data_IF_664662797629
#
_entry.id   IF_664662797629
#
_cell.length_a   1.000
_cell.length_b   1.000
_cell.length_c   1.000
_cell.angle_alpha   90.00
_cell.angle_beta   90.00
_cell.angle_gamma   90.00
#
_symmetry.space_group_name_H-M   'P 1'
#
loop_
_entity.id
_entity.type
_entity.pdbx_description
1 polymer ?
#
# COMPACT_ATOMS: atom_id res chain seq x y z
N UNK A 1 -25.12 12.40 3.43
CA UNK A 1 -23.38 13.27 2.85
C UNK A 1 -22.29 13.24 3.38
N UNK A 2 -21.18 13.98 3.00
CA UNK A 2 -20.27 14.85 3.92
C UNK A 2 -21.07 16.36 4.39
N UNK A 3 -20.24 16.82 5.81
CA UNK A 3 -20.17 17.59 5.76
C UNK A 3 -19.92 19.06 5.12
N UNK A 4 -18.85 18.94 4.12
CA UNK A 4 -18.67 19.80 3.04
C UNK A 4 -19.30 19.24 1.56
N UNK A 5 -20.18 20.32 1.21
CA UNK A 5 -20.59 19.20 -0.13
C UNK A 5 -20.34 19.30 -1.37
N UNK A 6 -18.70 20.35 -1.30
CA UNK A 6 -18.46 19.76 -2.48
C UNK A 6 -18.01 18.13 -2.26
N UNK A 7 -16.97 17.74 -1.37
CA UNK A 7 -17.13 16.84 -1.02
C UNK A 7 -17.93 15.55 -1.22
N UNK A 8 -19.97 15.57 -1.42
CA UNK A 8 -20.20 15.35 -1.40
C UNK A 8 -20.68 15.11 -2.80
N UNK A 9 -20.40 15.99 -4.00
CA UNK A 9 -20.80 16.38 -4.80
C UNK A 9 -19.85 15.53 -5.95
N UNK A 10 -18.38 15.65 -5.45
CA UNK A 10 -17.06 14.81 -5.88
C UNK A 10 -17.80 12.89 -5.64
N UNK A 11 -18.39 12.42 -4.18
CA UNK A 11 -18.48 11.16 -4.25
C UNK A 11 -19.59 10.35 -4.46
N UNK A 12 -20.90 11.31 -4.71
CA UNK A 12 -21.94 11.17 -5.07
C UNK A 12 -22.31 11.81 -6.72
N UNK A 13 -22.07 10.52 -7.65
CA UNK A 13 -22.42 11.28 -9.00
C UNK A 13 -23.62 10.53 -9.38
N UNK A 14 -24.62 11.53 -10.52
CA UNK A 14 -25.15 11.01 -11.30
C UNK A 14 -24.88 10.22 -12.45
N UNK A 15 -25.17 9.07 -13.12
CA UNK A 15 -24.83 7.95 -13.87
C UNK A 15 -25.94 8.32 -15.20
N UNK A 16 -25.19 7.52 -16.42
CA UNK A 16 -25.94 7.58 -17.71
C UNK A 16 -27.45 6.46 -17.36
N UNK A 17 -27.36 5.65 -16.05
CA UNK A 17 -28.28 4.82 -15.88
C UNK A 17 -29.66 5.71 -14.89
N UNK A 18 -29.26 7.19 -15.06
CA UNK A 18 -30.23 7.40 -14.05
C UNK A 18 -29.83 7.45 -12.55
N UNK A 19 -29.01 6.81 -12.11
CA UNK A 19 -28.69 6.53 -10.53
C UNK A 19 -28.02 7.45 -10.39
N UNK A 20 -28.34 7.60 -9.08
CA UNK A 20 -26.98 8.29 -8.16
C UNK A 20 -25.92 6.78 -7.24
N UNK A 21 -24.20 7.10 -7.82
CA UNK A 21 -23.79 6.32 -7.40
C UNK A 21 -22.80 6.53 -6.66
N UNK A 22 -22.41 5.81 -5.41
CA UNK A 22 -20.89 6.09 -4.48
C UNK A 22 -19.63 6.09 -5.06
N UNK A 23 -18.66 6.88 -5.21
CA UNK A 23 -17.53 6.90 -6.11
C UNK A 23 -16.91 6.72 -4.57
N UNK A 24 -16.02 5.25 -4.14
CA UNK A 24 -15.24 5.12 -3.05
C UNK A 24 -13.76 5.23 -3.32
N UNK A 25 -13.20 5.83 -3.92
CA UNK A 25 -12.17 6.24 -4.84
C UNK A 25 -11.54 5.28 -4.49
N UNK A 26 -11.82 4.16 -4.61
CA UNK A 26 -11.03 2.40 -4.77
C UNK A 26 -11.04 1.92 -6.01
N UNK A 27 -9.89 0.99 -6.72
CA UNK A 27 -10.12 0.86 -7.69
C UNK A 27 -9.96 -0.32 -7.74
N UNK A 28 -10.36 -1.29 -8.44
CA UNK A 28 -10.58 -2.71 -8.22
C UNK A 28 -11.05 -3.18 -9.87
N UNK A 29 -11.37 -4.32 -9.89
CA UNK A 29 -12.01 -5.19 -10.59
C UNK A 29 -13.29 -6.40 -10.36
N UNK A 30 -13.93 -6.56 -11.19
CA UNK A 30 -15.15 -7.33 -10.80
C UNK A 30 -15.29 -9.02 -11.81
N UNK A 31 -14.52 -9.77 -11.49
CA UNK A 31 -15.23 -11.15 -12.30
C UNK A 31 -15.96 -11.22 -12.61
N UNK A 32 -16.30 -12.56 -13.73
CA UNK A 32 -17.98 -12.56 -14.21
C UNK A 32 -18.91 -13.36 -13.10
N UNK A 33 -18.14 -13.96 -12.22
CA UNK A 33 -19.31 -14.80 -11.01
C UNK A 33 -19.43 -13.34 -10.59
N UNK A 34 -19.22 -12.18 -10.45
CA UNK A 34 -19.55 -11.24 -9.78
C UNK A 34 -18.54 -10.86 -8.51
N UNK A 35 -17.23 -11.59 -8.64
CA UNK A 35 -16.33 -11.38 -6.90
C UNK A 35 -16.02 -10.20 -7.37
N UNK A 36 -15.55 -9.21 -6.53
CA UNK A 36 -14.41 -8.10 -6.60
C UNK A 36 -13.50 -8.18 -5.62
N UNK A 37 -12.47 -7.50 -6.50
CA UNK A 37 -11.23 -7.11 -5.93
C UNK A 37 -10.69 -5.92 -6.21
N UNK A 38 -10.51 -5.21 -4.73
CA UNK A 38 -10.28 -4.21 -4.85
C UNK A 38 -8.30 -4.56 -4.39
N UNK A 39 -7.99 -3.36 -5.55
CA UNK A 39 -6.31 -2.92 -5.76
C UNK A 39 -5.44 -1.91 -4.92
N UNK A 40 -6.62 -0.89 -4.96
CA UNK A 40 -5.74 0.64 -4.46
C UNK A 40 -6.70 1.43 -4.02
N UNK A 41 -6.19 2.30 -3.23
CA UNK A 41 -7.06 3.98 -3.47
C UNK A 41 -6.44 4.50 -4.54
N UNK A 42 -7.17 5.46 -5.26
CA UNK A 42 -6.53 6.57 -6.10
C UNK A 42 -6.39 5.27 -7.51
N UNK A 43 -5.10 6.16 -8.59
CA UNK A 43 -4.35 6.14 -8.98
C UNK A 43 -3.63 4.82 -8.47
N UNK A 44 -3.01 3.90 -8.92
CA UNK A 44 -1.64 3.01 -8.22
C UNK A 44 -0.91 3.44 -8.54
N UNK A 45 0.53 4.63 -8.18
CA UNK A 45 1.72 4.69 -8.69
C UNK A 45 2.33 3.45 -9.65
N UNK A 46 3.44 4.04 -10.17
CA UNK A 46 4.33 3.05 -11.11
C UNK A 46 5.33 3.29 -11.10
N UNK A 47 5.50 1.75 -11.34
CA UNK A 47 7.45 1.99 -10.85
C UNK A 47 8.21 0.74 -11.78
N UNK A 48 9.44 0.85 -12.33
CA UNK A 48 9.75 -0.28 -13.24
C UNK A 48 8.85 -1.38 -14.31
N UNK A 49 8.24 -0.23 -14.89
CA UNK A 49 6.81 -0.75 -15.80
C UNK A 49 5.83 -1.45 -15.08
N UNK A 50 5.85 -1.67 -13.70
CA UNK A 50 4.05 -2.13 -13.25
C UNK A 50 3.41 -0.93 -12.22
N UNK A 51 2.39 -2.01 -11.25
CA UNK A 51 1.45 -0.97 -10.97
C UNK A 51 1.99 -1.49 -9.32
N UNK A 52 2.45 0.01 -8.54
CA UNK A 52 2.30 -0.39 -7.06
C UNK A 52 0.49 -0.67 -5.93
N UNK A 53 0.41 -1.42 -6.41
CA UNK A 53 -0.55 -1.50 -5.95
C UNK A 53 -0.53 -2.36 -4.56
N UNK A 54 -0.39 -1.82 -3.08
CA UNK A 54 -0.09 -2.26 -1.98
C UNK A 54 -0.79 -3.37 -1.43
N UNK A 55 -1.75 -3.67 -1.60
CA UNK A 55 -2.80 -4.44 -1.24
C UNK A 55 -2.40 -6.01 -2.17
N UNK A 56 -2.31 -6.23 -3.58
CA UNK A 56 -1.35 -7.21 -4.02
C UNK A 56 -0.42 -7.51 -3.85
N UNK A 57 0.48 -6.70 -3.44
CA UNK A 57 2.38 -6.44 -3.03
C UNK A 57 1.87 -6.86 -1.36
N UNK A 58 0.62 -6.83 -0.75
CA UNK A 58 0.73 -7.41 0.93
C UNK A 58 0.28 -8.64 0.82
N UNK A 59 -0.63 -9.29 0.29
CA UNK A 59 -1.34 -10.48 -0.43
C UNK A 59 0.05 -11.41 -0.90
N UNK A 60 1.08 -10.99 -1.52
CA UNK A 60 1.86 -11.91 -2.10
C UNK A 60 2.91 -12.62 -0.53
N UNK A 61 3.04 -11.56 0.04
CA UNK A 61 4.08 -11.88 0.98
C UNK A 61 3.11 -12.47 2.04
N UNK A 62 1.80 -12.79 2.20
CA UNK A 62 1.11 -13.22 3.53
C UNK A 62 1.03 -14.63 2.64
N UNK A 63 1.12 -14.92 1.58
CA UNK A 63 0.52 -16.07 0.97
C UNK A 63 2.11 -16.59 1.08
N UNK A 64 3.08 -16.02 0.72
CA UNK A 64 4.79 -16.82 0.76
C UNK A 64 5.06 -16.63 2.39
N UNK A 65 4.22 -16.71 3.37
CA UNK A 65 4.40 -17.12 4.95
C UNK A 65 5.73 -16.87 5.41
N UNK A 66 6.44 -15.44 5.40
CA UNK A 66 7.84 -15.27 5.33
C UNK A 66 8.17 -15.56 6.68
N UNK A 67 9.30 -16.84 7.20
CA UNK A 67 9.30 -16.83 8.53
C UNK A 67 9.60 -16.04 9.03
N UNK A 68 9.76 -15.09 10.40
CA UNK A 68 10.15 -14.38 10.94
C UNK A 68 9.89 -12.56 11.39
N UNK A 69 8.20 -12.70 10.20
CA UNK A 69 7.24 -11.41 9.87
C UNK A 69 5.95 -12.18 10.45
N UNK A 70 5.82 -11.18 11.96
CA UNK A 70 4.12 -11.16 12.60
C UNK A 70 3.43 -9.84 11.78
N UNK A 71 3.95 -9.16 11.04
CA UNK A 71 2.94 -8.25 10.57
C UNK A 71 3.64 -7.60 9.50
N UNK A 72 2.80 -7.31 8.27
CA UNK A 72 3.82 -6.41 7.43
C UNK A 72 2.46 -5.26 6.71
N UNK A 73 3.45 -4.74 5.81
CA UNK A 73 2.44 -3.72 5.15
C UNK A 73 3.18 -2.70 4.28
N UNK A 74 2.77 -2.45 2.95
CA UNK A 74 3.65 -1.34 1.98
C UNK A 74 3.03 0.37 2.30
N UNK A 75 4.13 0.68 2.59
CA UNK A 75 4.01 2.24 2.11
C UNK A 75 5.03 2.61 0.93
N UNK A 76 4.00 3.48 0.33
CA UNK A 76 4.33 3.80 -1.41
C UNK A 76 4.62 5.55 -1.25
N UNK A 77 6.37 5.78 -1.68
CA UNK A 77 6.69 7.11 -1.72
C UNK A 77 7.11 7.61 -2.96
N UNK A 78 6.73 9.27 -2.86
CA UNK A 78 7.39 9.65 -4.41
C UNK A 78 8.72 9.39 -4.23
N UNK A 79 9.57 8.81 -5.05
CA UNK A 79 10.86 9.58 -5.56
C UNK A 79 11.32 11.38 -5.72
N UNK A 80 12.02 11.32 -4.91
CA UNK A 80 12.17 12.63 -4.86
C UNK A 80 12.84 13.10 -5.75
N UNK A 81 13.77 12.25 -6.35
CA UNK A 81 14.90 12.53 -7.26
C UNK A 81 13.86 12.05 -8.82
N UNK A 82 12.95 11.49 -9.08
CA UNK A 82 12.05 11.70 -10.19
C UNK A 82 10.41 11.79 -9.94
N UNK A 83 10.15 12.57 -10.39
CA UNK A 83 8.70 13.12 -9.57
C UNK A 83 7.23 12.50 -10.53
N UNK A 84 7.66 11.29 -11.37
CA UNK A 84 7.06 10.27 -11.88
C UNK A 84 7.04 9.04 -11.34
N UNK A 85 8.47 8.52 -10.90
CA UNK A 85 8.27 7.44 -10.06
C UNK A 85 8.26 7.33 -8.40
N UNK A 86 7.91 6.19 -7.63
CA UNK A 86 7.57 5.85 -6.64
C UNK A 86 7.83 4.82 -6.25
N UNK A 87 8.46 4.61 -5.14
CA UNK A 87 9.28 3.96 -3.91
C UNK A 87 8.75 3.09 -3.21
N UNK A 88 8.53 1.52 -3.33
CA UNK A 88 7.92 0.54 -2.31
C UNK A 88 8.57 0.91 -0.78
N UNK A 89 8.34 0.92 -0.01
CA UNK A 89 8.97 0.70 1.56
C UNK A 89 8.26 -0.62 2.07
N UNK A 90 8.80 -1.12 2.56
CA UNK A 90 8.20 -2.23 3.33
C UNK A 90 8.54 -2.08 4.89
N UNK A 91 7.40 -2.20 5.93
CA UNK A 91 7.21 -2.65 7.16
C UNK A 91 7.07 -3.22 7.84
N UNK A 92 8.20 -3.69 8.79
CA UNK A 92 7.38 -5.10 8.80
C UNK A 92 7.67 -5.13 10.61
N UNK A 93 6.66 -5.83 11.24
CA UNK A 93 6.92 -6.17 12.80
C UNK A 93 7.55 -7.81 12.93
N UNK A 94 8.69 -8.08 13.50
CA UNK A 94 9.46 -9.25 13.20
C UNK A 94 9.29 -9.74 14.70
N UNK A 95 9.04 -11.47 14.49
CA UNK A 95 8.66 -12.35 15.75
C UNK A 95 10.46 -12.22 16.49
N UNK A 96 10.19 -12.45 17.66
CA UNK A 96 11.17 -12.50 18.35
C UNK A 96 12.49 -13.34 18.03
N UNK A 97 13.79 -12.23 17.53
CA UNK A 97 14.68 -13.10 17.38
C UNK A 97 15.07 -13.45 16.02
N UNK A 98 14.81 -12.56 15.38
CA UNK A 98 14.70 -12.11 13.53
C UNK A 98 14.97 -10.54 13.41
N UNK A 99 16.03 -10.38 12.49
CA UNK A 99 16.23 -9.25 12.00
C UNK A 99 15.71 -9.15 10.15
N UNK A 100 16.08 -8.06 10.15
CA UNK A 100 15.71 -7.46 8.05
C UNK A 100 16.22 -8.08 7.47
N UNK A 101 17.77 -8.34 7.89
CA UNK A 101 18.44 -8.99 7.03
C UNK A 101 18.25 -10.72 6.82
N UNK A 102 17.55 -11.28 8.07
CA UNK A 102 17.26 -12.61 7.82
C UNK A 102 15.72 -12.69 7.19
N UNK A 103 15.39 -12.01 6.86
CA UNK A 103 13.86 -11.96 5.95
C UNK A 103 14.36 -11.40 4.42
N UNK A 104 14.88 -10.90 4.69
CA UNK A 104 15.43 -9.51 2.96
C UNK A 104 15.45 -10.50 1.80
N UNK A 105 16.04 -11.77 1.98
CA UNK A 105 16.07 -12.47 0.83
C UNK A 105 14.68 -13.10 0.29
N UNK A 106 13.67 -13.36 1.61
CA UNK A 106 12.85 -14.08 1.28
C UNK A 106 11.57 -13.19 0.37
N UNK A 107 11.70 -12.17 0.64
CA UNK A 107 10.71 -10.93 0.50
C UNK A 107 11.17 -10.63 -0.88
N UNK A 108 12.47 -10.44 -1.13
CA UNK A 108 12.62 -10.47 -2.58
C UNK A 108 12.12 -11.28 -3.25
N UNK A 109 12.48 -12.65 -2.96
CA UNK A 109 12.22 -13.80 -3.76
C UNK A 109 10.25 -13.78 -4.16
N UNK A 110 9.70 -13.41 -3.34
CA UNK A 110 7.99 -13.69 -2.87
C UNK A 110 7.48 -12.53 -4.38
N UNK A 111 8.22 -11.69 -4.07
CA UNK A 111 7.88 -10.39 -5.28
C UNK A 111 8.28 -10.12 -6.37
N UNK A 112 8.01 -9.23 -7.79
CA UNK A 112 8.52 -9.51 -8.79
C UNK A 112 9.42 -8.05 -8.67
N UNK A 113 10.38 -7.90 -9.68
CA UNK A 113 12.03 -6.76 -9.33
C UNK A 113 11.20 -5.04 -9.21
N UNK A 114 9.97 -5.39 -9.81
CA UNK A 114 9.38 -3.90 -9.52
C UNK A 114 8.51 -3.50 -8.37
N UNK A 115 8.03 -4.78 -7.79
CA UNK A 115 8.02 -4.69 -6.05
C UNK A 115 8.32 -4.48 -5.04
N UNK A 116 9.63 -5.17 -5.41
CA UNK A 116 10.68 -5.28 -4.29
C UNK A 116 10.91 -3.98 -3.90
N UNK A 117 11.38 -4.11 -2.39
CA UNK A 117 11.31 -2.81 -1.37
C UNK A 117 12.60 -1.67 -1.60
N UNK A 118 12.63 -1.00 -1.71
CA UNK A 118 13.46 0.12 -1.69
C UNK A 118 14.78 -0.01 -0.48
N UNK A 119 13.82 -0.06 0.59
CA UNK A 119 14.34 -0.39 2.49
C UNK A 119 12.91 -1.39 3.04
N UNK A 120 13.53 -1.97 3.79
CA UNK A 120 12.99 -2.93 4.82
C UNK A 120 13.06 -2.81 6.02
N UNK A 121 11.66 -1.86 7.32
CA UNK A 121 11.49 -1.06 8.28
C UNK A 121 11.18 -1.80 8.94
N UNK A 122 11.92 -2.04 10.26
CA UNK A 122 11.12 -3.06 11.38
C UNK A 122 10.45 -1.92 12.48
N UNK A 123 9.17 -2.41 12.79
CA UNK A 123 8.74 -1.39 13.57
C UNK A 123 8.44 -2.33 15.04
N UNK A 124 8.21 -1.31 15.99
CA UNK A 124 7.54 -2.95 17.21
C UNK A 124 6.47 -2.72 17.54
N UNK A 125 5.76 -2.21 16.29
CA UNK A 125 4.19 -2.55 16.63
C UNK A 125 3.81 -1.71 14.81
N UNK A 126 2.36 -2.15 14.54
CA UNK A 126 2.23 -1.25 13.60
C UNK A 126 1.27 -0.16 13.79
N UNK A 127 1.63 0.83 13.77
CA UNK A 127 1.08 2.42 13.75
C UNK A 127 -0.62 2.72 12.86
N UNK A 128 -1.47 2.97 14.08
CA UNK A 128 -2.73 3.02 13.57
C UNK A 128 -3.31 4.45 13.89
N UNK A 129 -3.73 4.71 12.93
CA UNK A 129 -4.25 6.37 13.34
C UNK A 129 -6.30 5.71 12.47
N UNK A 130 -6.84 6.49 13.84
CA UNK A 130 -8.72 5.98 13.66
C UNK A 130 -8.83 4.62 13.11
N UNK A 131 -8.52 3.50 13.73
CA UNK A 131 -8.34 2.12 13.22
C UNK A 131 -7.67 1.41 12.05
N UNK A 132 -7.46 2.43 11.36
CA UNK A 132 -6.00 1.83 9.78
C UNK A 132 -4.54 2.69 9.95
N UNK A 133 -4.39 1.52 9.14
CA UNK A 133 -2.45 2.06 9.20
C UNK A 133 -2.74 3.37 9.42
N UNK A 134 -1.50 4.06 9.64
CA UNK A 134 -1.04 5.12 9.45
C UNK A 134 -0.03 5.75 8.47
N UNK A 135 -0.27 5.03 7.39
CA UNK A 135 0.72 5.22 5.95
C UNK A 135 1.20 6.78 5.49
N UNK A 136 0.02 8.03 6.14
CA UNK A 136 0.33 9.02 5.85
C UNK A 136 1.44 9.99 6.77
N UNK A 137 1.52 9.55 7.89
CA UNK A 137 2.26 9.86 9.09
C UNK A 137 3.94 9.01 8.53
N UNK A 138 3.85 7.35 8.29
CA UNK A 138 5.17 7.01 7.59
C UNK A 138 5.96 7.41 6.47
N UNK A 139 5.12 8.54 5.57
CA UNK A 139 4.95 9.19 4.04
C UNK A 139 5.86 9.99 4.94
N UNK A 140 5.43 10.79 5.46
CA UNK A 140 5.76 12.50 6.65
C UNK A 140 7.33 11.49 6.96
N UNK A 141 7.32 10.36 7.53
CA UNK A 141 8.52 10.09 8.88
C UNK A 141 9.66 9.85 7.66
N UNK A 142 9.74 9.29 6.25
CA UNK A 142 10.34 9.14 5.28
C UNK A 142 10.86 9.93 4.74
N UNK A 143 9.65 10.77 4.79
CA UNK A 143 10.23 12.45 3.39
C UNK A 143 10.85 12.78 4.49
N UNK A 144 10.82 13.29 5.79
CA UNK A 144 11.69 13.35 6.63
C UNK A 144 13.27 13.11 7.29
N UNK A 145 13.42 11.76 6.41
CA UNK A 145 14.58 11.07 6.68
C UNK A 145 14.72 10.07 7.99
N UNK A 146 13.91 9.93 8.54
CA UNK A 146 13.28 9.48 10.11
C UNK A 146 14.33 8.25 10.19
N UNK A 147 13.95 7.49 8.96
CA UNK A 147 14.66 5.85 8.72
C UNK A 147 16.26 5.62 8.09
N UNK A 148 16.82 6.76 7.53
CA UNK A 148 18.09 6.70 7.21
C UNK A 148 19.03 6.53 8.13
N UNK A 149 19.88 5.29 7.64
CA UNK A 149 20.94 4.64 8.58
C UNK A 149 22.15 5.59 7.70
#
# INVERSE_FOLDING_TARGET
>A
GYDNKKATDNAIKLHSDGKKWLHTGDIGYMTEDGTIYALTRGEAPRYGGGSLATLPMENRLADAEVEGIDDEFFVIVQDPEHHRCFLPYLFVVLEEGYTVDDIREKVNESLEDYMQPVDIIALPERPFFHFKTNRIGLIHDIEAGKFNK
#
